data_IF_766513116442
#
_entry.id   IF_766513116442
#
_cell.length_a   1.000
_cell.length_b   1.000
_cell.length_c   1.000
_cell.angle_alpha   90.00
_cell.angle_beta   90.00
_cell.angle_gamma   90.00
#
_symmetry.space_group_name_H-M   'P 1'
#
loop_
_entity.id
_entity.type
_entity.pdbx_description
1 polymer ?
#
# COMPACT_ATOMS: atom_id res chain seq x y z
N UNK A 1 -3.12 -12.40 -30.99
CA UNK A 1 -2.81 -12.60 -29.96
C UNK A 1 -2.76 -11.63 -28.78
N UNK A 2 -4.01 -11.53 -28.09
CA UNK A 2 -4.58 -10.12 -27.13
C UNK A 2 -3.90 -10.12 -25.82
N UNK A 3 -2.44 -8.90 -25.89
CA UNK A 3 -2.17 -8.90 -24.73
C UNK A 3 -3.06 -8.12 -23.88
N UNK A 4 -2.88 -8.88 -22.91
CA UNK A 4 -4.35 -8.68 -21.44
C UNK A 4 -2.95 -7.89 -20.53
N UNK A 5 -3.20 -6.81 -20.19
CA UNK A 5 -2.49 -5.90 -19.56
C UNK A 5 -3.01 -6.10 -18.30
N UNK A 6 -2.25 -6.98 -17.35
CA UNK A 6 -2.21 -7.32 -15.79
C UNK A 6 -1.88 -5.99 -14.56
N UNK A 7 -3.14 -5.79 -13.99
CA UNK A 7 -2.89 -4.72 -13.17
C UNK A 7 -3.94 -3.75 -12.63
N UNK A 8 -3.63 -2.85 -12.23
CA UNK A 8 -4.55 -1.51 -12.54
C UNK A 8 -5.48 -1.63 -10.96
N UNK A 9 -6.30 -0.49 -10.85
CA UNK A 9 -7.08 -0.59 -9.20
C UNK A 9 -7.60 -1.51 -9.02
N UNK A 10 -7.85 -2.18 -8.05
CA UNK A 10 -8.26 -2.99 -7.14
C UNK A 10 -10.02 -2.61 -6.80
N UNK A 11 -10.71 -3.66 -7.47
CA UNK A 11 -12.02 -3.50 -6.61
C UNK A 11 -12.62 -4.62 -6.16
N UNK A 12 -13.68 -4.06 -5.03
CA UNK A 12 -14.21 -4.93 -4.05
C UNK A 12 -14.50 -6.42 -4.67
N UNK A 13 -14.68 -6.37 -5.65
CA UNK A 13 -15.30 -7.89 -6.33
C UNK A 13 -14.12 -8.62 -6.23
N UNK A 14 -13.25 -8.50 -6.62
CA UNK A 14 -11.39 -8.72 -6.36
C UNK A 14 -10.64 -9.11 -5.23
N UNK A 15 -11.09 -8.06 -4.36
CA UNK A 15 -10.56 -7.87 -3.12
C UNK A 15 -11.58 -9.50 -2.22
N UNK A 16 -13.15 -9.24 -2.80
CA UNK A 16 -13.45 -10.57 -1.88
C UNK A 16 -13.16 -11.77 -2.45
N UNK A 17 -13.03 -12.42 -3.65
CA UNK A 17 -12.05 -13.35 -4.52
C UNK A 17 -10.55 -13.92 -3.95
N UNK A 18 -10.20 -12.62 -3.68
CA UNK A 18 -8.41 -12.85 -3.35
C UNK A 18 -8.90 -13.42 -1.78
N UNK A 19 -9.67 -12.96 -0.58
CA UNK A 19 -9.89 -13.40 0.53
C UNK A 19 -10.48 -14.91 0.21
N UNK A 20 -11.72 -14.99 -0.21
CA UNK A 20 -12.22 -16.26 -0.01
C UNK A 20 -11.20 -17.26 -0.76
N UNK A 21 -10.27 -17.27 -1.63
CA UNK A 21 -9.16 -17.74 -2.51
C UNK A 21 -7.95 -17.89 -1.73
N UNK A 22 -7.80 -17.12 -0.53
CA UNK A 22 -6.61 -17.04 0.49
C UNK A 22 -7.11 -18.28 1.75
N UNK A 23 -8.46 -18.21 2.17
CA UNK A 23 -9.44 -18.98 2.89
C UNK A 23 -9.33 -20.90 2.27
N UNK A 24 -9.35 -20.51 1.04
CA UNK A 24 -9.50 -21.71 0.41
C UNK A 24 -8.09 -23.28 0.16
N UNK A 25 -6.92 -22.12 -0.02
CA UNK A 25 -5.82 -22.00 -1.10
C UNK A 25 -4.72 -21.98 0.05
N UNK A 26 -4.67 -20.99 1.12
CA UNK A 26 -3.58 -20.78 1.64
C UNK A 26 -2.93 -19.19 1.52
N UNK A 27 -1.97 -19.01 1.97
CA UNK A 27 -0.63 -18.40 1.46
C UNK A 27 0.25 -18.26 0.51
N UNK A 28 0.12 -19.68 0.22
CA UNK A 28 1.13 -19.86 -0.49
C UNK A 28 1.56 -20.23 -1.98
N UNK A 29 0.13 -20.65 -2.28
CA UNK A 29 -0.50 -20.86 -3.56
C UNK A 29 -0.77 -19.67 -4.87
N UNK A 30 -0.40 -18.64 -4.94
CA UNK A 30 -0.81 -17.44 -5.20
C UNK A 30 -0.85 -17.43 -6.72
N UNK A 31 -0.02 -18.31 -7.08
CA UNK A 31 -0.53 -18.57 -9.02
C UNK A 31 -1.81 -19.04 -9.15
N UNK A 32 -2.11 -20.21 -8.54
CA UNK A 32 -3.51 -21.25 -8.45
C UNK A 32 -4.33 -19.86 -7.84
N UNK A 33 -3.99 -18.99 -6.97
CA UNK A 33 -5.36 -17.91 -6.56
C UNK A 33 -5.21 -17.15 -7.84
N UNK A 34 -3.84 -16.50 -8.34
CA UNK A 34 -4.45 -15.52 -9.58
C UNK A 34 -5.02 -16.50 -10.45
N UNK A 35 -5.17 -17.03 -10.88
CA UNK A 35 -6.19 -18.05 -12.02
C UNK A 35 -7.26 -17.37 -12.08
N UNK A 36 -8.18 -16.97 -10.59
CA UNK A 36 -9.22 -17.13 -10.42
C UNK A 36 -9.65 -14.81 -11.02
N UNK A 37 -8.37 -14.68 -11.06
CA UNK A 37 -8.62 -12.92 -10.92
C UNK A 37 -7.93 -12.75 -12.11
N UNK A 38 -9.03 -12.81 -13.21
CA UNK A 38 -8.35 -12.17 -14.79
C UNK A 38 -7.45 -11.02 -15.44
N UNK A 39 -7.42 -9.84 -14.54
CA UNK A 39 -6.24 -8.90 -14.77
C UNK A 39 -5.17 -8.95 -13.65
N UNK A 40 -5.04 -9.46 -12.73
CA UNK A 40 -4.16 -9.73 -11.28
C UNK A 40 -3.35 -10.67 -12.13
N UNK A 41 -1.77 -10.52 -11.29
CA UNK A 41 -1.07 -11.85 -11.41
C UNK A 41 -0.87 -11.98 -9.93
N UNK A 42 0.14 -13.42 -10.23
CA UNK A 42 0.59 -13.87 -8.94
C UNK A 42 1.19 -12.68 -7.49
N UNK A 43 1.76 -12.15 -8.10
CA UNK A 43 2.59 -11.24 -7.26
C UNK A 43 1.81 -10.05 -7.07
N UNK A 44 0.75 -9.98 -7.76
CA UNK A 44 0.06 -8.62 -7.38
C UNK A 44 -0.88 -8.98 -6.18
N UNK A 45 -1.49 -10.50 -6.43
CA UNK A 45 -2.19 -11.04 -5.50
C UNK A 45 -1.47 -10.98 -4.49
N UNK A 46 -0.43 -11.39 -4.06
CA UNK A 46 0.39 -11.25 -2.81
C UNK A 46 0.54 -9.77 -2.43
N UNK A 47 1.14 -9.35 -3.27
CA UNK A 47 1.53 -8.07 -2.71
C UNK A 47 -0.04 -7.45 -1.89
N UNK A 48 -1.17 -7.39 -2.53
CA UNK A 48 -2.26 -7.05 -2.30
C UNK A 48 -3.09 -7.38 -0.70
N UNK A 49 -2.75 -8.94 -0.68
CA UNK A 49 -2.77 -9.51 0.85
C UNK A 49 -1.94 -9.03 1.62
N UNK A 50 -0.78 -8.74 1.78
CA UNK A 50 0.41 -8.44 2.99
C UNK A 50 0.00 -6.81 2.64
N UNK A 51 -0.31 -6.21 1.67
CA UNK A 51 -0.58 -4.64 2.06
C UNK A 51 -1.68 -4.18 2.32
N UNK A 52 -2.80 -5.00 1.80
CA UNK A 52 -3.96 -4.40 2.59
C UNK A 52 -5.26 -5.47 3.17
N UNK A 53 -5.21 -6.89 2.50
CA UNK A 53 -6.44 -8.00 2.61
C UNK A 53 -5.68 -8.54 3.65
N UNK A 54 -4.55 -9.15 4.99
CA UNK A 54 -4.22 -9.35 5.82
C UNK A 54 -4.60 -9.07 6.93
N UNK A 55 -5.74 -9.18 7.96
CA UNK A 55 -6.55 -9.02 9.18
C UNK A 55 -5.35 -8.32 10.03
N UNK A 56 -4.32 -8.93 10.02
CA UNK A 56 -3.04 -8.03 11.32
C UNK A 56 -3.12 -6.60 10.93
N UNK A 57 -2.94 -6.10 9.75
CA UNK A 57 -2.93 -4.75 9.35
C UNK A 57 -3.72 -3.86 9.91
N UNK A 58 -3.32 -3.09 10.83
CA UNK A 58 -3.96 -2.12 11.03
C UNK A 58 -4.34 -0.80 10.22
N UNK A 59 -6.02 -0.50 10.14
CA UNK A 59 -5.86 0.44 9.47
C UNK A 59 -6.64 1.44 10.18
N UNK A 60 -6.55 1.74 11.72
CA UNK A 60 -6.70 2.87 12.81
C UNK A 60 -5.82 3.99 12.37
N UNK A 61 -5.95 5.52 12.98
CA UNK A 61 -5.20 6.22 13.35
C UNK A 61 -3.85 5.88 13.61
N UNK A 62 -2.54 7.23 13.76
CA UNK A 62 -1.73 6.43 13.88
C UNK A 62 -1.16 7.35 15.41
N UNK A 63 -0.81 6.23 16.49
CA UNK A 63 -1.00 6.55 17.79
C UNK A 63 0.56 7.36 17.85
N UNK A 64 0.62 8.24 18.62
CA UNK A 64 1.99 9.07 19.39
C UNK A 64 3.14 8.28 19.10
N UNK A 65 2.97 7.09 20.01
CA UNK A 65 4.55 6.40 20.04
C UNK A 65 4.58 5.61 19.08
N UNK A 66 3.85 5.31 18.05
CA UNK A 66 3.77 4.94 16.78
C UNK A 66 4.70 5.39 15.64
N UNK A 67 4.73 7.14 15.93
CA UNK A 67 5.00 8.17 15.66
C UNK A 67 6.50 8.36 15.81
N UNK A 68 6.39 8.27 17.13
CA UNK A 68 8.05 8.87 17.63
C UNK A 68 8.32 7.57 17.34
N UNK A 69 8.35 6.87 17.33
CA UNK A 69 9.06 5.21 17.10
C UNK A 69 9.80 4.99 15.26
N UNK A 70 8.63 5.69 14.51
CA UNK A 70 8.56 5.57 13.25
C UNK A 70 9.80 6.58 12.56
N UNK A 71 10.06 7.88 13.09
CA UNK A 71 10.61 8.66 12.75
C UNK A 71 11.89 8.52 13.85
N UNK A 72 12.38 8.11 15.17
CA UNK A 72 13.19 7.47 15.41
C UNK A 72 14.36 6.20 14.63
N UNK A 73 13.34 5.44 13.81
CA UNK A 73 13.60 4.43 13.25
C UNK A 73 14.02 4.61 11.75
N UNK A 74 13.58 5.97 10.94
CA UNK A 74 13.59 6.32 9.71
C UNK A 74 14.97 7.38 9.82
N UNK A 75 15.53 8.13 10.85
CA UNK A 75 16.51 8.30 11.50
C UNK A 75 17.96 7.53 11.37
N UNK A 76 17.62 6.36 11.66
CA UNK A 76 18.52 5.17 12.36
C UNK A 76 18.91 4.42 10.98
N UNK A 77 18.11 4.40 9.99
CA UNK A 77 18.19 3.53 8.81
C UNK A 77 17.29 4.03 8.01
N UNK A 78 17.46 4.68 7.33
CA UNK A 78 17.08 5.65 5.83
C UNK A 78 16.58 4.75 4.97
N UNK A 79 15.46 5.29 4.72
CA UNK A 79 14.99 4.21 3.78
C UNK A 79 14.57 3.01 3.63
N UNK A 80 14.35 1.89 4.97
CA UNK A 80 14.73 0.54 5.17
C UNK A 80 13.36 0.43 5.92
N UNK A 81 11.82 1.04 4.75
CA UNK A 81 10.66 0.39 5.29
C UNK A 81 10.30 -0.77 5.86
N UNK A 82 10.78 -1.58 4.50
CA UNK A 82 10.80 -2.78 5.05
C UNK A 82 11.04 -3.66 6.19
N UNK A 83 11.97 -3.07 6.75
CA UNK A 83 12.76 -3.58 8.01
C UNK A 83 11.64 -2.71 9.00
N UNK A 84 11.91 -1.47 9.14
CA UNK A 84 11.01 -0.44 10.18
C UNK A 84 9.21 -0.96 10.34
N UNK A 85 9.01 -1.24 9.24
CA UNK A 85 7.61 -1.70 9.11
C UNK A 85 6.97 -2.86 10.02
N UNK A 86 7.72 -4.06 10.43
CA UNK A 86 7.47 -4.86 11.56
C UNK A 86 7.68 -4.15 12.83
N UNK A 87 8.62 -3.68 12.86
CA UNK A 87 8.89 -3.00 14.48
C UNK A 87 7.89 -1.75 14.81
N UNK A 88 7.46 -0.83 13.72
CA UNK A 88 6.73 0.04 13.79
C UNK A 88 5.41 -0.61 14.23
N UNK A 89 4.62 -2.04 13.55
CA UNK A 89 3.53 -2.82 13.62
C UNK A 89 2.46 -2.14 12.49
N UNK A 90 2.81 -2.07 11.69
CA UNK A 90 2.28 -0.97 10.17
C UNK A 90 3.15 -1.62 9.09
N UNK A 91 2.74 -1.58 7.37
CA UNK A 91 2.89 -2.07 6.48
C UNK A 91 4.06 -0.99 6.06
N UNK A 92 5.05 -1.40 5.42
CA UNK A 92 6.05 -0.42 4.47
C UNK A 92 5.66 0.62 3.65
N UNK A 93 4.38 0.57 3.07
CA UNK A 93 3.29 1.68 2.36
C UNK A 93 3.04 2.79 3.34
N UNK A 94 2.37 2.06 4.43
CA UNK A 94 2.25 3.08 5.60
C UNK A 94 2.70 3.82 6.34
N UNK A 95 4.17 3.40 6.35
CA UNK A 95 5.19 3.69 7.10
C UNK A 95 5.61 4.86 6.10
N UNK A 96 6.07 4.53 5.16
CA UNK A 96 5.94 5.82 4.13
C UNK A 96 6.01 6.88 3.87
N UNK A 97 3.93 6.27 3.84
CA UNK A 97 3.28 7.61 3.82
C UNK A 97 3.07 8.52 5.06
N UNK A 98 3.05 8.00 5.96
CA UNK A 98 3.11 8.74 7.34
C UNK A 98 4.27 9.52 7.53
N UNK A 99 5.23 8.99 6.99
CA UNK A 99 6.59 9.72 7.46
C UNK A 99 6.79 10.74 6.53
N UNK A 100 6.45 10.98 5.15
CA UNK A 100 6.01 11.79 4.58
C UNK A 100 5.29 13.15 4.95
N UNK A 101 3.96 12.39 5.24
CA UNK A 101 3.37 13.59 6.31
C UNK A 101 3.31 14.45 6.81
N UNK A 102 3.94 13.55 7.98
CA UNK A 102 4.94 13.86 9.04
C UNK A 102 5.78 15.15 8.84
N UNK A 103 6.82 15.15 7.70
CA UNK A 103 7.73 16.02 7.17
C UNK A 103 7.25 16.98 6.41
N UNK A 104 5.86 16.93 6.10
CA UNK A 104 5.23 17.41 5.28
C UNK A 104 4.66 18.92 6.27
N UNK A 105 4.33 18.38 7.33
CA UNK A 105 3.44 19.09 8.21
C UNK A 105 4.73 19.56 8.87
N UNK A 106 6.03 19.49 9.51
CA UNK A 106 7.11 19.97 9.87
C UNK A 106 7.37 21.23 8.68
N UNK A 107 7.98 20.99 7.16
CA UNK A 107 8.03 22.17 6.44
C UNK A 107 6.88 22.62 5.97
N UNK A 108 5.46 22.62 5.99
CA UNK A 108 4.50 23.66 6.13
C UNK A 108 4.30 24.78 6.83
N UNK A 109 5.09 24.94 7.83
CA UNK A 109 5.67 26.09 8.43
C UNK A 109 6.87 26.75 8.13
N UNK A 110 7.34 26.51 7.34
CA UNK A 110 8.09 27.42 6.55
C UNK A 110 7.33 28.02 5.12
N UNK A 111 7.14 29.02 4.64
CA UNK A 111 6.46 30.19 3.80
C UNK A 111 6.82 29.75 2.58
N UNK A 112 7.25 29.21 2.53
CA UNK A 112 7.69 28.93 1.05
C UNK A 112 7.48 27.54 -0.06
N UNK A 113 6.22 26.35 0.85
CA UNK A 113 5.82 24.92 0.66
C UNK A 113 4.43 25.65 -0.78
N UNK A 114 4.90 25.38 -1.94
CA UNK A 114 3.18 25.44 -2.87
C UNK A 114 2.67 24.01 -3.10
N UNK A 115 1.74 23.62 -2.75
CA UNK A 115 1.10 22.17 -2.40
C UNK A 115 0.81 21.82 -4.30
N UNK A 116 0.94 22.65 -4.87
CA UNK A 116 0.60 22.56 -6.53
C UNK A 116 1.62 21.32 -7.06
N UNK A 117 2.98 21.61 -6.67
CA UNK A 117 4.16 21.33 -7.03
C UNK A 117 4.93 19.85 -7.04
N UNK A 118 4.51 19.04 -6.01
CA UNK A 118 4.58 17.93 -5.11
C UNK A 118 4.56 17.06 -6.28
N UNK A 119 6.27 16.63 -6.33
CA UNK A 119 6.62 15.39 -7.29
C UNK A 119 5.58 13.83 -7.15
N UNK A 120 5.42 13.97 -5.91
CA UNK A 120 4.74 12.62 -5.20
C UNK A 120 3.40 12.40 -5.72
N UNK A 121 2.77 13.63 -6.00
CA UNK A 121 1.01 13.77 -6.61
C UNK A 121 1.13 12.80 -7.67
N UNK A 122 0.48 12.00 -8.25
CA UNK A 122 0.12 11.81 -9.44
C UNK A 122 -0.77 12.73 -10.19
N UNK A 123 -0.16 12.90 -11.44
CA UNK A 123 -0.63 13.58 -12.24
C UNK A 123 -1.63 12.93 -13.50
N UNK A 124 -2.58 13.68 -13.80
CA UNK A 124 -4.11 13.43 -14.88
C UNK A 124 -3.34 12.07 -15.71
N UNK A 125 -3.37 10.95 -15.97
CA UNK A 125 -3.40 10.23 -16.58
C UNK A 125 -2.00 9.22 -16.32
N UNK A 126 -1.29 9.11 -15.06
CA UNK A 126 -0.14 8.27 -14.62
C UNK A 126 -1.26 7.48 -13.86
N UNK A 127 -0.27 6.37 -13.73
CA UNK A 127 -0.99 4.81 -13.34
C UNK A 127 -0.14 4.85 -12.33
N UNK A 128 -0.47 4.89 -10.99
CA UNK A 128 -0.23 4.75 -9.51
C UNK A 128 1.07 3.53 -9.61
N UNK A 129 2.13 3.66 -9.46
CA UNK A 129 2.78 2.21 -9.05
C UNK A 129 2.56 1.27 -8.26
N UNK A 130 1.65 1.51 -6.76
CA UNK A 130 1.37 0.85 -5.91
C UNK A 130 -0.29 0.77 -5.27
N UNK A 131 -0.70 0.36 -6.23
CA UNK A 131 -2.58 0.34 -6.34
C UNK A 131 -3.24 -0.97 -5.26
N UNK A 132 -1.86 -1.27 -5.26
CA UNK A 132 -1.83 -2.79 -4.05
C UNK A 132 -2.06 -2.16 -2.23
N UNK A 133 -1.59 -0.84 -2.61
CA UNK A 133 -1.71 -0.49 -0.98
C UNK A 133 -3.16 0.68 -0.54
N UNK A 134 -3.74 1.04 -1.60
CA UNK A 134 -4.94 1.84 -1.85
C UNK A 134 -6.13 1.29 -1.94
N UNK A 135 -7.01 1.78 -0.98
CA UNK A 135 -8.88 1.29 -0.94
C UNK A 135 -9.27 0.77 -2.27
N UNK A 136 -10.23 -0.47 -2.22
CA UNK A 136 -10.84 -0.26 -3.34
C UNK A 136 -12.08 0.19 -3.82
N UNK A 137 -11.83 0.01 -5.19
CA UNK A 137 -13.52 0.81 -5.90
C UNK A 137 -14.04 0.22 -5.53
N UNK A 138 -15.55 0.73 -5.09
CA UNK A 138 -16.06 0.04 -5.41
C UNK A 138 -17.20 -0.56 -6.48
N UNK A 139 -18.08 -1.60 -6.22
CA UNK A 139 -18.50 -2.21 -8.04
C UNK A 139 -19.70 -1.15 -8.50
N UNK A 140 -19.65 -1.28 -9.32
CA UNK A 140 -20.76 -0.37 -10.47
C UNK A 140 -21.95 -0.60 -9.63
#
# INVERSE_FOLDING_TARGET
>A
MRIMIKGGVWKNTEDEILKAAVMKYGKNQWARISSLLVRKSAKQCKARWYEWLDPSIKKTEWTREEDEKLLHLAKLMPTQWRTIAPIVGRTPSQCLERYEKLLDTACARDENYEPGDDPRKLRPGEIDPNPESKPARPDP
#
